data_IF_602582652923
#
_entry.id   IF_602582652923
#
_cell.length_a   1.000
_cell.length_b   1.000
_cell.length_c   1.000
_cell.angle_alpha   90.00
_cell.angle_beta   90.00
_cell.angle_gamma   90.00
#
_symmetry.space_group_name_H-M   'P 1'
#
loop_
_entity.id
_entity.type
_entity.pdbx_description
1 polymer ?
#
# COMPACT_ATOMS: atom_id res chain seq x y z
N UNK A 1 0.26 22.47 6.78
CA UNK A 1 -0.34 22.57 5.75
C UNK A 1 0.14 21.84 4.47
N UNK A 2 1.69 21.95 4.82
CA UNK A 2 2.32 20.54 3.64
C UNK A 2 1.48 19.29 3.77
N UNK A 3 1.24 18.90 4.94
CA UNK A 3 0.65 17.25 5.06
C UNK A 3 -0.51 17.66 4.51
N UNK A 4 -1.64 18.37 4.27
CA UNK A 4 -2.92 18.09 3.95
C UNK A 4 -2.78 18.21 2.40
N UNK A 5 -1.86 18.55 2.02
CA UNK A 5 -2.45 18.97 0.42
C UNK A 5 -1.32 17.43 -0.07
N UNK A 6 -0.32 16.74 0.89
CA UNK A 6 0.03 15.54 0.49
C UNK A 6 -0.66 14.68 0.86
N UNK A 7 -1.61 14.43 1.60
CA UNK A 7 -2.54 13.51 2.11
C UNK A 7 -3.65 13.62 0.76
N UNK A 8 -3.99 14.80 0.48
CA UNK A 8 -5.14 14.81 -0.73
C UNK A 8 -4.58 14.60 -1.99
N UNK A 9 -3.52 14.40 -2.61
CA UNK A 9 -2.71 14.30 -3.65
C UNK A 9 -2.13 12.45 -3.36
N UNK A 10 -2.19 12.27 -2.35
CA UNK A 10 -2.39 10.49 -2.31
C UNK A 10 -3.57 9.52 -2.42
N UNK A 11 -4.17 10.32 -1.58
CA UNK A 11 -6.08 9.80 -2.10
C UNK A 11 -6.48 10.10 -3.52
N UNK A 12 -5.65 11.22 -4.12
CA UNK A 12 -6.30 11.43 -5.93
C UNK A 12 -5.40 10.48 -6.52
N UNK A 13 -4.06 10.21 -5.77
CA UNK A 13 -3.33 9.59 -6.87
C UNK A 13 -3.66 8.28 -6.94
N UNK A 14 -4.05 7.66 -5.55
CA UNK A 14 -4.89 6.26 -5.40
C UNK A 14 -6.43 5.54 -6.22
N UNK A 15 -6.87 7.14 -6.19
CA UNK A 15 -8.51 6.86 -6.22
C UNK A 15 -8.19 7.02 -7.93
N UNK A 16 -7.08 7.75 -8.29
CA UNK A 16 -7.01 8.18 -10.10
C UNK A 16 -5.92 7.11 -11.07
N UNK A 17 -5.82 6.14 -10.04
CA UNK A 17 -4.53 5.46 -10.70
C UNK A 17 -4.92 4.33 -11.55
N UNK A 18 -4.86 4.40 -13.25
CA UNK A 18 -5.44 3.62 -13.66
C UNK A 18 -5.77 2.48 -13.49
N UNK A 19 -6.38 1.49 -13.41
CA UNK A 19 -6.45 0.46 -12.66
C UNK A 19 -6.63 -0.84 -13.83
N UNK A 20 -6.32 -0.47 -15.30
CA UNK A 20 -6.58 -1.73 -16.13
C UNK A 20 -5.17 -1.07 -16.65
N UNK A 21 -3.90 -2.28 -17.25
CA UNK A 21 -3.11 -2.54 -17.87
C UNK A 21 -1.50 -2.11 -17.48
N UNK A 22 -1.25 -1.50 -16.36
CA UNK A 22 0.10 -1.41 -15.80
C UNK A 22 0.24 -1.99 -14.50
N UNK A 23 0.05 -3.07 -14.16
CA UNK A 23 0.08 -3.99 -12.94
C UNK A 23 2.10 -3.93 -12.16
N UNK A 24 2.90 -3.56 -13.47
CA UNK A 24 4.18 -3.51 -13.03
C UNK A 24 4.53 -1.86 -12.42
N UNK A 25 4.18 -0.94 -13.24
CA UNK A 25 3.92 0.29 -12.44
C UNK A 25 3.44 0.43 -11.11
N UNK A 26 2.10 0.33 -10.85
CA UNK A 26 1.21 -0.09 -9.61
C UNK A 26 2.20 -0.58 -8.80
N UNK A 27 2.98 -1.87 -8.76
CA UNK A 27 3.77 -2.82 -8.50
C UNK A 27 5.13 -2.03 -7.55
N UNK A 28 5.46 -1.36 -8.74
CA UNK A 28 6.90 -0.27 -8.53
C UNK A 28 6.28 1.18 -7.56
N UNK A 29 5.43 1.31 -7.55
CA UNK A 29 4.82 2.80 -7.06
C UNK A 29 4.29 2.24 -5.63
N UNK A 30 3.86 1.17 -5.17
CA UNK A 30 3.61 0.49 -4.26
C UNK A 30 5.17 0.22 -3.63
N UNK A 31 5.66 -0.20 -4.05
CA UNK A 31 7.20 -0.92 -3.51
C UNK A 31 7.86 0.64 -3.16
N UNK A 32 8.06 1.61 -3.70
CA UNK A 32 8.47 2.91 -3.63
C UNK A 32 8.09 3.50 -2.05
N UNK A 33 6.67 3.67 -1.61
CA UNK A 33 6.12 4.08 -0.99
C UNK A 33 6.23 3.25 0.34
N UNK A 34 6.44 1.98 0.51
CA UNK A 34 6.59 0.99 1.31
C UNK A 34 8.23 1.55 2.15
N UNK A 35 8.88 1.52 1.11
CA UNK A 35 10.43 1.81 1.09
C UNK A 35 10.61 3.32 2.13
N UNK A 36 9.91 4.45 0.80
CA UNK A 36 9.93 5.34 1.64
C UNK A 36 9.40 5.90 3.52
N UNK A 37 8.40 5.07 3.55
CA UNK A 37 7.51 4.88 4.72
C UNK A 37 8.45 4.76 5.33
N UNK A 38 9.10 3.16 5.07
CA UNK A 38 9.84 2.51 6.18
C UNK A 38 10.79 2.96 6.68
N UNK A 39 11.74 4.02 5.74
CA UNK A 39 12.54 4.32 5.92
C UNK A 39 12.42 5.49 6.33
N UNK A 40 11.65 6.45 6.40
CA UNK A 40 11.03 7.24 7.24
C UNK A 40 10.42 7.06 9.06
N UNK A 41 10.50 5.83 9.21
CA UNK A 41 10.16 5.26 10.19
C UNK A 41 11.51 4.76 11.39
N UNK A 42 11.95 4.04 10.26
CA UNK A 42 13.33 3.36 10.61
C UNK A 42 14.71 4.88 11.13
N UNK A 43 14.65 5.98 10.32
CA UNK A 43 15.60 6.48 10.31
C UNK A 43 14.80 7.98 11.91
N UNK A 44 13.91 7.55 12.37
CA UNK A 44 13.78 8.44 13.29
C UNK A 44 13.30 10.01 13.01
N UNK A 45 12.50 9.65 12.05
CA UNK A 45 11.61 10.79 11.82
C UNK A 45 11.16 11.27 12.70
N UNK A 46 10.67 12.51 13.25
CA UNK A 46 9.56 13.00 14.35
C UNK A 46 8.73 14.02 13.69
N UNK A 47 7.77 14.48 14.39
CA UNK A 47 6.56 15.56 14.00
C UNK A 47 6.50 15.02 12.79
N UNK A 48 5.95 16.27 11.75
CA UNK A 48 5.49 16.08 10.25
C UNK A 48 5.47 14.94 9.31
N UNK A 49 7.12 14.95 9.54
CA UNK A 49 7.91 13.89 8.73
C UNK A 49 7.53 12.67 9.12
N UNK A 50 7.28 12.12 10.44
CA UNK A 50 6.71 10.51 11.25
C UNK A 50 5.47 10.37 10.10
N UNK A 51 4.51 11.50 10.12
CA UNK A 51 3.50 11.16 10.08
C UNK A 51 3.25 11.16 8.56
N UNK A 52 4.10 11.97 7.21
CA UNK A 52 4.38 11.27 6.26
C UNK A 52 5.17 9.97 6.26
N UNK A 53 5.59 9.93 6.75
CA UNK A 53 6.66 8.22 6.68
C UNK A 53 5.54 7.12 6.72
N UNK A 54 4.49 7.19 7.90
CA UNK A 54 3.14 6.40 8.37
C UNK A 54 2.25 6.45 7.11
N UNK A 55 1.92 7.69 6.77
CA UNK A 55 1.13 7.97 5.18
C UNK A 55 1.77 6.92 3.85
N UNK A 56 3.20 7.24 3.68
CA UNK A 56 3.64 6.63 2.53
C UNK A 56 3.72 4.99 2.88
N UNK A 57 3.97 4.72 4.47
CA UNK A 57 3.42 3.36 4.46
C UNK A 57 2.54 2.11 3.92
N UNK A 58 1.41 3.37 4.79
CA UNK A 58 -0.03 3.19 4.75
C UNK A 58 -0.48 2.46 3.08
N UNK A 59 0.13 4.10 2.32
CA UNK A 59 -0.17 4.18 1.02
C UNK A 59 -0.01 3.09 0.38
N UNK A 60 1.59 2.68 0.68
CA UNK A 60 2.45 1.46 -0.06
C UNK A 60 1.44 0.00 -0.19
N UNK A 61 1.43 -0.25 1.56
CA UNK A 61 0.68 -0.88 2.40
C UNK A 61 -1.08 -1.65 1.40
N UNK A 62 -1.67 -0.60 1.68
CA UNK A 62 -2.84 -0.04 0.55
C UNK A 62 -2.81 -0.65 -0.87
N UNK A 63 -2.10 -0.35 -1.67
CA UNK A 63 -1.82 -0.35 -2.78
C UNK A 63 -1.69 -1.97 -2.98
N UNK A 64 -0.79 -2.44 -2.03
CA UNK A 64 -0.16 -3.80 -1.89
C UNK A 64 -1.42 -4.72 -1.70
N UNK A 65 -2.34 -4.39 -1.23
CA UNK A 65 -3.64 -4.99 -0.64
C UNK A 65 -4.04 -5.05 -1.68
N UNK A 66 -4.85 -4.23 -2.36
CA UNK A 66 -5.05 -3.78 -3.68
C UNK A 66 -4.83 -4.69 -5.29
N UNK A 67 -3.60 -5.01 -5.02
CA UNK A 67 -3.09 -5.79 -5.86
C UNK A 67 -3.51 -7.41 -5.72
N UNK A 68 -3.07 -7.67 -4.52
CA UNK A 68 -3.38 -8.98 -3.97
C UNK A 68 -5.16 -9.53 -4.31
N UNK A 69 -5.92 -8.14 -3.79
CA UNK A 69 -7.24 -8.75 -3.92
C UNK A 69 -8.35 -8.00 -4.92
N UNK A 70 -8.93 -8.37 -5.33
CA UNK A 70 -10.11 -8.85 -6.86
C UNK A 70 -9.62 -6.97 -6.90
N UNK A 71 -9.73 -6.05 -8.53
CA UNK A 71 -10.01 -5.19 -8.31
C UNK A 71 -11.70 -5.04 -8.15
N UNK A 72 -12.23 -5.90 -8.01
CA UNK A 72 -14.02 -5.81 -7.46
C UNK A 72 -14.38 -5.65 -6.02
N UNK A 73 -13.45 -5.79 -5.25
CA UNK A 73 -12.96 -5.42 -3.62
C UNK A 73 -13.17 -3.77 -3.20
N UNK A 74 -14.33 -3.34 -2.91
CA UNK A 74 -14.30 -2.20 -2.19
C UNK A 74 -13.44 -1.99 -0.76
N UNK A 75 -13.24 -3.10 -0.13
CA UNK A 75 -12.97 -3.19 1.19
C UNK A 75 -12.14 -2.37 1.05
N UNK A 76 -10.73 -1.97 0.11
CA UNK A 76 -9.88 -1.34 0.13
C UNK A 76 -9.84 0.36 -0.18
N UNK A 77 -11.10 0.91 -1.05
CA UNK A 77 -11.22 1.85 -1.00
C UNK A 77 -11.95 2.33 0.24
N UNK A 78 -12.65 1.49 1.05
CA UNK A 78 -13.26 1.84 2.36
C UNK A 78 -12.09 2.09 3.42
N UNK A 79 -11.31 0.87 3.28
CA UNK A 79 -10.02 1.00 4.62
C UNK A 79 -9.21 2.50 4.16
N UNK A 80 -9.30 2.71 2.59
CA UNK A 80 -8.37 4.01 2.31
C UNK A 80 -9.64 5.57 3.02
N UNK A 81 -10.86 5.74 2.86
CA UNK A 81 -11.82 6.40 3.39
C UNK A 81 -11.95 6.37 4.86
N UNK A 82 -11.74 5.16 5.49
CA UNK A 82 -12.21 4.49 6.73
C UNK A 82 -10.92 5.20 7.87
N UNK A 83 -9.84 4.90 7.39
CA UNK A 83 -8.11 5.22 7.83
C UNK A 83 -7.96 6.45 7.40
N UNK A 84 -8.06 7.29 6.52
CA UNK A 84 -7.77 8.59 5.93
C UNK A 84 -8.82 9.59 7.14
N UNK A 85 -10.36 9.29 7.09
CA UNK A 85 -10.79 10.23 8.28
C UNK A 85 -10.44 10.19 9.39
N UNK A 86 -10.05 8.81 9.97
CA UNK A 86 -9.28 8.55 11.46
C UNK A 86 -7.90 9.40 11.58
N UNK A 87 -6.98 9.33 10.96
CA UNK A 87 -6.02 9.64 10.42
C UNK A 87 -6.05 11.38 10.77
N UNK A 88 -7.04 11.71 9.92
CA UNK A 88 -7.43 13.20 10.29
C UNK A 88 -7.51 13.86 11.18
N UNK A 89 -8.38 13.05 11.82
CA UNK A 89 -9.25 13.28 13.19
C UNK A 89 -8.64 13.17 14.07
N UNK A 90 -7.67 12.05 14.48
CA UNK A 90 -6.84 11.69 15.71
C UNK A 90 -5.47 11.98 15.41
N UNK A 91 -4.95 12.76 14.77
CA UNK A 91 -3.99 13.33 13.60
C UNK A 91 -2.60 13.01 14.47
N UNK A 92 -2.88 14.01 16.15
CA UNK A 92 -1.91 14.14 16.67
C UNK A 92 -1.78 12.73 17.63
N UNK A 93 -2.65 12.50 17.88
CA UNK A 93 -3.10 11.06 19.23
C UNK A 93 -2.32 9.38 18.44
N UNK A 94 -2.28 9.69 17.19
CA UNK A 94 -1.61 9.15 16.61
C UNK A 94 -0.29 8.18 16.00
N UNK A 95 0.12 9.71 15.78
CA UNK A 95 1.43 10.33 15.80
C UNK A 95 2.46 10.19 17.38
N UNK A 96 1.75 10.63 18.93
CA UNK A 96 2.39 9.87 19.46
C UNK A 96 2.14 8.87 19.95
N UNK A 97 1.11 7.88 19.43
CA UNK A 97 1.31 6.55 19.28
C UNK A 97 2.20 5.89 18.75
N UNK A 98 2.65 6.45 17.13
CA UNK A 98 3.16 5.94 16.73
C UNK A 98 4.98 5.85 16.80
N UNK A 99 5.13 6.92 17.75
CA UNK A 99 6.18 7.21 18.58
C UNK A 99 6.42 5.91 19.64
N UNK A 100 5.70 5.92 20.10
CA UNK A 100 5.96 5.08 21.15
C UNK A 100 5.71 3.62 21.04
N UNK A 101 4.90 2.90 19.63
CA UNK A 101 5.53 1.79 18.99
C UNK A 101 6.12 1.55 17.52
N UNK A 102 6.72 2.52 17.66
CA UNK A 102 7.82 2.34 16.56
C UNK A 102 8.15 1.36 15.75
N UNK A 103 9.03 0.74 16.86
CA UNK A 103 10.03 -0.87 16.20
C UNK A 103 8.60 -2.04 15.56
N UNK A 104 7.37 -1.68 16.50
CA UNK A 104 6.27 -2.11 16.04
C UNK A 104 5.57 -1.96 14.81
N UNK A 105 5.67 -0.80 14.83
CA UNK A 105 5.24 -0.08 12.66
C UNK A 105 6.33 -0.63 11.81
N UNK A 106 7.42 -0.79 12.09
CA UNK A 106 8.66 -0.99 11.06
C UNK A 106 8.40 -2.54 11.08
N UNK A 107 8.43 -3.86 12.17
CA UNK A 107 8.24 -4.63 11.71
C UNK A 107 6.75 -5.24 11.09
N UNK A 108 5.27 -4.74 11.62
CA UNK A 108 4.11 -4.70 10.76
C UNK A 108 4.17 -4.09 9.41
N UNK A 109 4.95 -3.16 8.68
CA UNK A 109 4.63 -2.73 7.54
C UNK A 109 5.62 -3.53 7.25
N UNK A 110 6.86 -4.17 7.38
CA UNK A 110 7.62 -4.74 6.26
C UNK A 110 7.10 -6.27 6.49
N UNK A 111 6.47 -6.70 7.37
CA UNK A 111 5.88 -8.07 7.05
C UNK A 111 4.51 -7.95 6.30
N UNK A 112 3.62 -6.93 6.58
CA UNK A 112 2.67 -6.31 5.68
C UNK A 112 3.06 -6.17 4.29
N UNK A 113 3.96 -5.80 3.73
CA UNK A 113 4.71 -5.61 2.34
C UNK A 113 5.02 -7.13 2.06
N UNK A 114 5.53 -7.60 2.91
CA UNK A 114 6.17 -8.74 2.07
C UNK A 114 5.09 -10.17 2.07
N UNK A 115 3.87 -10.02 3.20
CA UNK A 115 2.73 -10.80 2.89
C UNK A 115 1.91 -10.64 1.38
N UNK A 116 1.80 -8.98 1.69
CA UNK A 116 0.60 -8.42 0.57
C UNK A 116 1.41 -8.88 -0.96
N UNK A 117 2.50 -8.31 -0.64
CA UNK A 117 3.45 -8.74 -2.29
C UNK A 117 3.79 -10.08 -2.35
N UNK A 118 3.63 -10.65 -1.29
CA UNK A 118 3.71 -12.47 -1.73
C UNK A 118 2.30 -13.13 -2.78
N UNK A 119 1.24 -12.78 -1.61
CA UNK A 119 0.08 -12.76 -2.32
C UNK A 119 -0.07 -11.75 -3.49
N UNK A 120 0.18 -10.73 -3.87
CA UNK A 120 0.02 -9.76 -5.63
C UNK A 120 0.77 -10.74 -6.05
N UNK A 121 1.83 -11.28 -5.76
CA UNK A 121 2.89 -11.54 -7.04
C UNK A 121 2.10 -13.19 -7.05
N UNK A 122 1.68 -14.55 -6.58
CA UNK A 122 0.82 -15.78 -6.49
C UNK A 122 -0.22 -15.43 -7.47
N UNK A 123 -1.26 -13.94 -7.41
CA UNK A 123 -2.28 -13.81 -8.30
C UNK A 123 -1.95 -13.46 -9.54
N UNK A 124 -0.92 -12.62 -9.66
CA UNK A 124 -0.27 -12.23 -10.94
C UNK A 124 0.30 -13.78 -11.78
N UNK A 125 0.47 -14.42 -10.66
CA UNK A 125 1.15 -15.32 -11.35
C UNK A 125 -0.59 -16.40 -11.84
N UNK A 126 -1.47 -16.84 -11.11
CA UNK A 126 -2.41 -17.33 -11.60
C UNK A 126 -3.25 -16.92 -12.88
N UNK A 127 -3.12 -14.93 -13.14
CA UNK A 127 -3.74 -14.67 -14.10
C UNK A 127 -3.02 -14.53 -15.75
N UNK A 128 -1.59 -14.51 -15.41
CA UNK A 128 -0.61 -15.00 -16.37
C UNK A 128 -1.18 -16.55 -16.64
N UNK A 129 -1.24 -17.20 -15.89
CA UNK A 129 -1.38 -18.93 -16.65
C UNK A 129 -1.98 -18.26 -18.05
N UNK A 130 -2.00 -19.16 -18.93
CA UNK A 130 -2.61 -18.87 -20.21
C UNK A 130 -4.07 -20.59 -20.09
N UNK A 131 -5.44 -19.58 -20.24
CA UNK A 131 -6.40 -20.77 -19.80
C UNK A 131 -5.77 -22.46 -20.32
N UNK A 132 -6.00 -23.41 -19.20
CA UNK A 132 -5.80 -24.76 -20.14
C UNK A 132 -6.88 -24.84 -21.24
N UNK A 133 -5.89 -25.00 -22.53
CA UNK A 133 -6.76 -25.56 -24.10
C UNK A 133 -6.36 -27.29 -23.81
N UNK A 134 -7.34 -27.62 -23.68
CA UNK A 134 -7.72 -28.96 -23.61
C UNK A 134 -7.39 -29.69 -25.10
N UNK A 135 -7.13 -28.37 -26.06
CA UNK A 135 -6.93 -28.85 -27.20
C UNK A 135 -5.16 -28.35 -28.08
N UNK A 136 -4.50 -28.14 -26.84
CA UNK A 136 -3.05 -27.52 -26.90
C UNK A 136 -2.33 -28.91 -26.47
N UNK A 137 -2.50 -29.82 -27.67
CA UNK A 137 -1.55 -31.24 -27.76
C UNK A 137 0.02 -31.31 -27.80
N UNK A 138 0.82 -29.45 -28.01
CA UNK A 138 2.07 -29.65 -27.79
C UNK A 138 2.76 -29.95 -26.68
N UNK A 139 2.42 -29.79 -25.18
CA UNK A 139 3.42 -30.13 -24.48
C UNK A 139 4.52 -29.63 -24.55
N UNK A 140 4.66 -28.25 -24.67
CA UNK A 140 6.07 -27.29 -24.66
C UNK A 140 5.38 -25.76 -24.63
#
# INVERSE_FOLDING_TARGET
MLSSVATAFFVFLVVVMPRNGRIRLRTFVAAAFVVLGESGVAFGATGDLLQNALLYLAAGLLFLAEMATSPRNLLIPVLWIVGGIVSFVNRDEIRDWADSVRPWVMVGGVVGALGLGALAAARQRRISRPPYDPHDMTGI
#
